data_IF_227286953851
#
_entry.id   IF_227286953851
#
_cell.length_a   1.000
_cell.length_b   1.000
_cell.length_c   1.000
_cell.angle_alpha   90.00
_cell.angle_beta   90.00
_cell.angle_gamma   90.00
#
_symmetry.space_group_name_H-M   'P 1'
#
loop_
_entity.id
_entity.type
_entity.pdbx_description
1 polymer ?
#
# COMPACT_ATOMS: atom_id res chain seq x y z
N UNK A 1 -18.89 -25.14 4.88
CA UNK A 1 -17.68 -23.48 5.04
C UNK A 1 -18.44 -22.42 4.92
N UNK A 2 -18.51 -21.37 5.91
CA UNK A 2 -18.90 -19.97 5.42
C UNK A 2 -17.28 -19.21 5.47
N UNK A 3 -17.41 -18.41 4.21
CA UNK A 3 -16.44 -17.22 3.70
C UNK A 3 -16.89 -16.27 4.44
N UNK A 4 -15.79 -16.05 5.85
CA UNK A 4 -16.18 -14.71 6.44
C UNK A 4 -15.15 -13.64 6.19
N UNK A 5 -14.11 -13.73 5.67
CA UNK A 5 -13.34 -12.24 4.47
C UNK A 5 -12.08 -13.35 4.17
N UNK A 6 -12.01 -12.16 3.60
CA UNK A 6 -10.70 -12.70 2.02
C UNK A 6 -9.85 -11.11 1.74
N UNK A 7 -8.73 -11.76 1.35
CA UNK A 7 -7.70 -10.80 1.21
C UNK A 7 -6.85 -10.95 0.09
N UNK A 8 -6.52 -9.74 -0.75
CA UNK A 8 -5.14 -9.43 -1.25
C UNK A 8 -4.72 -9.12 -0.63
N UNK A 9 -2.99 -9.48 -1.22
CA UNK A 9 -1.71 -8.71 -0.51
C UNK A 9 -0.79 -8.37 -1.14
N UNK A 10 -0.13 -7.95 -1.44
CA UNK A 10 1.43 -7.28 -1.84
C UNK A 10 2.00 -7.22 -0.80
N UNK A 11 3.46 -8.13 -0.15
CA UNK A 11 4.30 -8.62 0.99
C UNK A 11 5.39 -7.55 0.28
N UNK A 12 5.76 -6.65 1.28
CA UNK A 12 6.91 -6.00 1.04
C UNK A 12 7.96 -5.68 -0.12
N UNK A 13 6.84 -4.85 -1.12
CA UNK A 13 7.62 -4.43 -2.70
C UNK A 13 8.48 -3.63 -2.21
N UNK A 14 9.56 -3.32 -2.67
CA UNK A 14 10.78 -2.75 -2.85
C UNK A 14 10.37 -1.07 -3.71
N UNK A 15 10.54 -0.51 -3.27
CA UNK A 15 10.50 0.71 -4.11
C UNK A 15 11.52 1.70 -3.98
N UNK A 16 12.62 2.45 -4.55
CA UNK A 16 13.35 3.63 -4.92
C UNK A 16 12.69 5.11 -4.82
N UNK A 17 12.50 5.90 -3.64
CA UNK A 17 11.54 6.76 -3.56
C UNK A 17 11.75 7.98 -3.06
N UNK A 18 11.55 9.40 -3.29
CA UNK A 18 11.80 10.62 -2.87
C UNK A 18 10.44 11.10 -1.61
N UNK A 19 10.78 10.28 -0.50
CA UNK A 19 9.93 10.73 0.36
C UNK A 19 11.03 11.65 1.02
N UNK A 20 10.33 12.45 2.01
CA UNK A 20 11.22 13.22 3.14
C UNK A 20 10.86 14.57 3.70
N UNK A 21 11.15 14.54 5.11
CA UNK A 21 10.99 15.94 4.99
C UNK A 21 11.80 16.93 4.83
N UNK A 22 13.26 16.41 5.28
CA UNK A 22 14.62 16.81 4.88
C UNK A 22 14.81 16.99 3.32
N UNK A 23 15.45 18.30 2.51
CA UNK A 23 15.69 18.56 1.78
C UNK A 23 16.27 17.25 0.34
N UNK A 24 17.43 16.57 1.30
CA UNK A 24 18.20 15.68 0.82
C UNK A 24 17.82 14.37 0.64
N UNK A 25 16.74 14.47 1.72
CA UNK A 25 15.52 12.88 0.81
C UNK A 25 14.89 13.08 -0.13
N UNK A 26 14.49 14.36 -0.47
CA UNK A 26 13.69 14.76 -1.69
C UNK A 26 14.26 14.35 -2.88
N UNK A 27 16.04 15.15 -2.65
CA UNK A 27 17.07 15.18 -3.85
C UNK A 27 17.64 13.76 -4.17
N UNK A 28 17.62 13.10 -2.83
CA UNK A 28 18.96 11.62 -3.26
C UNK A 28 17.67 10.41 -2.99
N UNK A 29 16.46 10.92 -2.50
CA UNK A 29 16.05 9.16 -2.58
C UNK A 29 16.23 8.56 -1.30
N UNK A 30 15.78 7.33 -1.58
CA UNK A 30 16.07 5.90 -0.63
C UNK A 30 15.06 5.08 -0.77
N UNK A 31 15.28 3.83 0.10
CA UNK A 31 14.36 2.77 -0.48
C UNK A 31 13.56 2.74 0.54
N UNK A 32 12.43 2.46 0.61
CA UNK A 32 11.11 2.27 0.90
C UNK A 32 10.40 0.64 0.81
N UNK A 33 9.88 0.03 1.68
CA UNK A 33 9.18 -1.74 1.48
C UNK A 33 8.13 -0.62 1.96
N UNK A 34 7.05 -1.27 1.17
CA UNK A 34 5.80 -1.07 1.01
C UNK A 34 4.80 -2.66 1.30
N UNK A 35 4.48 -2.74 2.45
CA UNK A 35 3.53 -4.24 2.48
C UNK A 35 1.74 -3.67 2.62
N UNK A 36 1.24 -4.14 1.62
CA UNK A 36 -0.92 -3.81 1.52
C UNK A 36 -1.70 -4.72 1.48
N UNK A 37 -2.73 -4.75 2.32
CA UNK A 37 -3.54 -6.09 2.02
C UNK A 37 -4.70 -5.50 2.13
N UNK A 38 -5.63 -5.38 1.11
CA UNK A 38 -6.62 -5.28 1.03
C UNK A 38 -7.80 -6.20 0.96
N UNK A 39 -8.84 -5.70 2.00
CA UNK A 39 -9.92 -6.67 2.00
C UNK A 39 -10.86 -6.54 1.00
N UNK A 40 -11.27 -7.56 -0.20
CA UNK A 40 -12.20 -7.81 -0.83
C UNK A 40 -13.25 -8.73 -0.41
N UNK A 41 -14.32 -8.57 -1.43
CA UNK A 41 -15.37 -9.91 -1.64
C UNK A 41 -14.69 -10.73 -2.93
N UNK A 42 -14.44 -12.11 -2.19
CA UNK A 42 -13.65 -13.05 -2.87
C UNK A 42 -14.43 -14.19 -3.31
N UNK A 43 -16.18 -14.33 -2.84
CA UNK A 43 -16.85 -15.84 -3.04
C UNK A 43 -17.04 -16.02 -4.57
N UNK A 44 -17.40 -14.68 -5.43
CA UNK A 44 -17.61 -14.74 -6.76
C UNK A 44 -16.24 -15.81 -7.60
N UNK A 45 -15.34 -15.29 -7.02
CA UNK A 45 -14.20 -15.22 -8.13
C UNK A 45 -13.53 -16.78 -7.88
N UNK A 46 -13.88 -17.13 -6.62
CA UNK A 46 -14.14 -18.50 -5.82
C UNK A 46 -14.86 -19.36 -6.49
N UNK A 47 -15.30 -18.90 -6.97
CA UNK A 47 -16.41 -19.88 -7.76
C UNK A 47 -16.59 -19.96 -9.22
N UNK A 48 -15.98 -18.96 -9.86
CA UNK A 48 -15.97 -19.11 -11.45
C UNK A 48 -14.84 -18.82 -12.04
N UNK A 49 -13.45 -18.75 -11.34
CA UNK A 49 -12.00 -18.74 -11.42
C UNK A 49 -12.14 -17.87 -12.72
N UNK A 50 -12.70 -16.69 -12.45
CA UNK A 50 -12.38 -15.74 -13.56
C UNK A 50 -11.92 -14.15 -12.96
N UNK A 51 -10.65 -13.89 -13.67
CA UNK A 51 -9.91 -12.71 -13.25
C UNK A 51 -11.12 -11.39 -13.20
N UNK A 52 -11.54 -11.05 -13.70
CA UNK A 52 -12.61 -9.76 -13.68
C UNK A 52 -13.11 -9.88 -12.15
N UNK A 53 -13.66 -11.12 -11.88
CA UNK A 53 -14.11 -11.47 -10.69
C UNK A 53 -13.72 -11.06 -8.64
N UNK A 54 -12.47 -10.92 -9.37
CA UNK A 54 -11.36 -10.39 -8.20
C UNK A 54 -10.71 -9.06 -8.22
N UNK A 55 -9.80 -8.92 -7.33
CA UNK A 55 -8.63 -7.98 -7.31
C UNK A 55 -7.62 -7.92 -8.11
N UNK A 56 -7.14 -7.48 -9.15
CA UNK A 56 -5.85 -7.82 -9.54
C UNK A 56 -5.10 -7.36 -9.07
N UNK A 57 -3.84 -7.81 -8.52
CA UNK A 57 -3.01 -7.69 -7.61
C UNK A 57 -1.71 -7.04 -8.76
N UNK A 58 -1.37 -7.45 -9.92
CA UNK A 58 -0.70 -6.74 -10.91
C UNK A 58 -1.10 -5.28 -10.92
N UNK A 59 -2.64 -5.02 -11.02
CA UNK A 59 -3.15 -3.95 -11.26
C UNK A 59 -2.39 -2.93 -9.96
N UNK A 60 -3.11 -3.32 -8.89
CA UNK A 60 -2.63 -2.85 -7.20
C UNK A 60 -1.03 -2.48 -7.46
N UNK A 61 -0.33 -3.58 -8.01
CA UNK A 61 1.15 -3.24 -8.14
C UNK A 61 1.20 -1.49 -8.91
N UNK A 62 0.72 -1.42 -9.81
CA UNK A 62 0.94 -0.43 -10.75
C UNK A 62 0.33 0.79 -9.96
N UNK A 63 -0.56 0.98 -9.56
CA UNK A 63 -1.17 1.43 -8.41
C UNK A 63 -0.29 2.17 -7.42
N UNK A 64 0.39 1.29 -6.66
CA UNK A 64 1.30 1.36 -5.85
C UNK A 64 2.89 2.20 -6.55
N UNK A 65 3.23 1.55 -7.43
CA UNK A 65 4.14 2.70 -8.25
C UNK A 65 4.07 3.84 -8.36
N UNK A 66 2.85 4.18 -8.89
CA UNK A 66 2.42 5.50 -9.20
C UNK A 66 2.45 6.34 -8.24
N UNK A 67 1.43 5.67 -7.25
CA UNK A 67 1.29 6.78 -6.00
C UNK A 67 3.37 6.82 -5.46
N UNK A 68 4.01 5.72 -5.40
CA UNK A 68 5.03 5.88 -4.23
C UNK A 68 6.01 7.22 -5.76
N UNK A 69 5.93 6.82 -6.63
CA UNK A 69 6.82 8.08 -7.61
C UNK A 69 6.44 9.61 -7.28
N UNK A 70 5.78 10.20 -6.72
CA UNK A 70 5.37 10.77 -6.26
C UNK A 70 5.59 11.30 -5.23
N UNK A 71 6.38 12.62 -4.97
CA UNK A 71 7.18 12.84 -2.97
C UNK A 71 6.00 13.70 -2.38
N UNK A 72 6.33 12.99 -1.14
CA UNK A 72 5.55 13.37 0.04
C UNK A 72 6.51 13.70 1.02
N UNK A 73 6.22 14.51 1.66
CA UNK A 73 7.11 14.88 3.04
C UNK A 73 6.74 13.94 4.39
N UNK A 74 5.66 13.54 4.43
CA UNK A 74 5.19 12.65 5.76
C UNK A 74 4.74 11.13 4.84
N UNK A 75 5.13 9.87 5.35
CA UNK A 75 5.07 8.72 5.16
C UNK A 75 3.05 8.37 5.20
N UNK A 76 2.60 8.99 6.45
CA UNK A 76 0.94 9.12 6.44
C UNK A 76 0.60 9.89 4.96
N UNK A 77 1.16 10.74 4.43
CA UNK A 77 0.43 11.01 3.40
C UNK A 77 0.61 10.49 2.57
N UNK A 78 1.47 9.44 2.16
CA UNK A 78 1.84 8.82 0.88
C UNK A 78 0.67 8.06 0.91
N UNK A 79 0.54 7.61 2.70
CA UNK A 79 -0.42 6.20 2.88
C UNK A 79 -1.66 6.62 2.31
N UNK A 80 -2.17 8.01 2.73
CA UNK A 80 -3.38 8.40 2.33
C UNK A 80 -3.80 8.14 0.69
N UNK A 81 -3.07 8.96 0.22
CA UNK A 81 -3.24 9.02 -1.26
C UNK A 81 -3.13 7.24 -1.86
N UNK A 82 -2.82 6.81 -1.40
CA UNK A 82 -2.59 5.12 -1.88
C UNK A 82 -4.00 4.64 -1.55
N UNK A 83 -4.71 4.87 -0.14
CA UNK A 83 -5.74 4.22 0.46
C UNK A 83 -7.28 4.90 -0.67
N UNK A 84 -7.04 6.11 -0.71
CA UNK A 84 -7.73 7.13 -1.31
C UNK A 84 -7.82 6.32 -3.15
N UNK A 85 -6.70 6.40 -3.31
CA UNK A 85 -6.52 5.73 -4.95
C UNK A 85 -7.17 4.52 -4.87
N UNK A 86 -6.88 3.67 -3.78
CA UNK A 86 -7.88 2.21 -4.30
C UNK A 86 -9.10 2.26 -4.05
N UNK A 87 -9.67 2.90 -2.83
CA UNK A 87 -11.08 3.12 -2.79
C UNK A 87 -11.87 3.65 -4.30
N UNK A 88 -10.91 4.96 -4.88
CA UNK A 88 -11.79 5.55 -5.88
C UNK A 88 -11.99 4.15 -7.30
N UNK A 89 -10.59 3.48 -7.46
CA UNK A 89 -10.65 2.37 -8.48
C UNK A 89 -10.95 1.49 -8.31
N UNK A 90 -11.62 0.64 -7.03
CA UNK A 90 -11.90 -0.40 -6.49
C UNK A 90 -13.08 -0.07 -5.50
N UNK A 91 -14.37 -0.09 -5.75
CA UNK A 91 -15.82 0.82 -5.19
C UNK A 91 -16.28 -0.84 -3.78
N UNK A 92 -15.75 -1.88 -4.70
CA UNK A 92 -15.77 -2.88 -3.50
C UNK A 92 -15.07 -3.08 -2.37
N UNK A 93 -13.62 -2.38 -2.66
CA UNK A 93 -13.13 -2.86 -1.32
C UNK A 93 -13.41 -2.78 -0.06
N UNK A 94 -13.71 -3.31 1.66
CA UNK A 94 -13.89 -3.48 2.01
C UNK A 94 -12.68 -2.90 3.20
N UNK A 95 -11.45 -3.16 3.05
CA UNK A 95 -10.31 -2.33 3.86
C UNK A 95 -9.15 -2.43 3.32
N UNK A 96 -8.37 -1.59 4.02
CA UNK A 96 -6.84 -1.67 3.11
C UNK A 96 -5.98 -1.09 4.96
N UNK A 97 -5.31 -2.13 4.97
CA UNK A 97 -4.10 -1.90 5.72
C UNK A 97 -3.10 -2.03 5.03
N UNK A 98 -2.12 -1.11 5.17
CA UNK A 98 -0.52 -1.00 4.86
C UNK A 98 0.08 -0.42 6.10
N UNK A 99 1.68 -0.54 5.75
CA UNK A 99 2.61 -0.53 6.30
C UNK A 99 3.51 0.16 5.18
N UNK A 100 4.46 1.13 5.37
CA UNK A 100 5.29 1.65 4.45
C UNK A 100 6.15 2.06 5.30
N UNK A 101 7.97 1.00 5.02
CA UNK A 101 9.34 1.23 5.93
C UNK A 101 9.98 2.13 5.06
N UNK A 102 10.52 3.31 5.94
CA UNK A 102 12.16 4.08 5.31
C UNK A 102 12.67 3.09 5.72
N UNK A 103 13.92 2.41 4.89
CA UNK A 103 14.96 1.68 5.21
C UNK A 103 15.90 3.27 5.23
N UNK A 104 17.10 2.89 6.03
CA UNK A 104 18.16 3.85 6.43
C UNK A 104 17.00 5.18 7.27
N UNK A 105 16.08 5.23 7.71
CA UNK A 105 15.95 6.37 7.94
C UNK A 105 17.12 7.51 8.94
N UNK A 106 16.96 8.68 8.20
CA UNK A 106 18.12 9.88 8.73
C UNK A 106 17.90 10.16 10.25
N UNK A 107 18.17 9.05 11.37
CA UNK A 107 17.49 9.48 12.75
C UNK A 107 19.23 9.31 13.14
N UNK A 108 20.54 8.84 12.99
CA UNK A 108 21.25 8.52 13.48
C UNK A 108 20.95 6.97 14.37
N UNK A 109 20.11 6.41 14.47
CA UNK A 109 19.76 5.22 14.69
C UNK A 109 20.34 3.77 13.96
N UNK A 110 20.83 2.72 14.58
CA UNK A 110 21.22 1.58 13.95
C UNK A 110 20.18 0.79 14.33
N UNK A 111 19.16 0.71 13.32
CA UNK A 111 18.22 0.00 12.90
C UNK A 111 17.76 -0.38 11.62
N UNK A 112 16.16 -1.18 11.13
CA UNK A 112 16.11 -1.95 10.42
C UNK A 112 14.94 -0.99 9.44
N UNK A 113 14.75 -0.14 9.98
CA UNK A 113 13.86 1.07 9.88
C UNK A 113 13.02 2.40 10.33
N UNK A 114 12.21 2.63 9.84
CA UNK A 114 11.10 3.27 10.62
C UNK A 114 9.83 3.45 9.84
N UNK A 115 8.74 3.00 10.04
CA UNK A 115 7.46 2.61 9.30
C UNK A 115 6.52 3.37 10.02
N UNK A 116 4.93 3.94 9.38
CA UNK A 116 4.17 3.95 9.56
C UNK A 116 3.23 2.98 8.96
N UNK A 117 1.82 2.43 9.94
CA UNK A 117 1.10 1.13 9.65
C UNK A 117 -0.22 1.63 10.09
N UNK A 118 -0.71 1.65 9.08
CA UNK A 118 -2.37 2.32 9.08
C UNK A 118 -3.12 1.74 8.81
N UNK A 119 -4.83 1.40 9.35
CA UNK A 119 -5.52 0.73 8.67
C UNK A 119 -6.99 1.61 8.72
N UNK A 120 -7.84 1.01 7.23
CA UNK A 120 -9.10 1.93 7.24
C UNK A 120 -10.15 0.46 6.86
N UNK A 121 -11.35 1.42 7.48
CA UNK A 121 -12.46 0.00 7.06
C UNK A 121 -13.06 0.79 6.35
N UNK A 122 -13.94 0.40 5.13
CA UNK A 122 -15.30 0.97 4.53
C UNK A 122 -16.33 1.06 5.09
N UNK A 123 -17.28 2.38 5.33
CA UNK A 123 -18.20 2.94 5.73
C UNK A 123 -19.22 2.18 4.98
N UNK A 124 -19.16 1.16 4.16
CA UNK A 124 -20.40 0.72 3.48
C UNK A 124 -21.14 -0.66 3.83
#
# INVERSE_FOLDING_TARGET
>A
MRLESGYISLHRVRFYARHGVVTQEQEVGGWFLVTLRVGYPLAQAMQSDEVGDTLNYAELYALLKREMAQPSKLLEHVAQRIASAIETSYPLVTSVDLEITKENPPIGADCDGASVEIHWNSEK
#
